data_IF_087306225347
#
_entry.id   IF_087306225347
#
_cell.length_a   1.000
_cell.length_b   1.000
_cell.length_c   1.000
_cell.angle_alpha   90.00
_cell.angle_beta   90.00
_cell.angle_gamma   90.00
#
_symmetry.space_group_name_H-M   'P 1'
#
loop_
_entity.id
_entity.type
_entity.pdbx_description
1 polymer ?
#
# COMPACT_ATOMS: atom_id res chain seq x y z
N UNK A 1 26.50 44.03 -25.43
CA UNK A 1 26.65 43.31 -23.74
C UNK A 1 25.24 43.09 -23.51
N UNK A 2 24.96 41.89 -22.65
CA UNK A 2 23.70 41.47 -22.17
C UNK A 2 22.18 40.92 -22.81
N UNK A 3 22.21 39.90 -23.38
CA UNK A 3 20.83 39.32 -23.35
C UNK A 3 21.25 37.76 -23.74
N UNK A 4 22.04 37.56 -23.84
CA UNK A 4 22.71 35.72 -24.61
C UNK A 4 22.60 34.89 -23.38
N UNK A 5 22.38 35.20 -21.85
CA UNK A 5 23.02 34.50 -21.11
C UNK A 5 21.59 33.98 -20.27
N UNK A 6 20.26 33.97 -20.39
CA UNK A 6 19.28 33.59 -19.71
C UNK A 6 18.50 32.62 -20.22
N UNK A 7 18.80 31.89 -21.77
CA UNK A 7 17.87 31.38 -22.01
C UNK A 7 18.67 29.43 -22.22
N UNK A 8 19.40 29.75 -21.50
CA UNK A 8 20.15 28.38 -20.48
C UNK A 8 19.23 27.81 -19.67
N UNK A 9 18.15 27.89 -20.16
CA UNK A 9 16.72 27.32 -19.11
C UNK A 9 17.35 25.35 -18.84
N UNK A 10 18.02 25.34 -17.43
CA UNK A 10 18.56 24.02 -17.22
C UNK A 10 17.10 23.32 -16.77
N UNK A 11 17.08 22.48 -18.34
CA UNK A 11 16.17 21.11 -17.89
C UNK A 11 16.80 20.46 -16.85
N UNK A 12 16.57 20.72 -15.94
CA UNK A 12 16.02 20.06 -14.52
C UNK A 12 15.74 18.27 -14.53
N UNK A 13 16.39 17.84 -15.55
CA UNK A 13 15.14 16.36 -15.31
C UNK A 13 15.67 15.93 -14.31
N UNK A 14 14.67 15.88 -13.21
CA UNK A 14 14.20 15.36 -12.30
C UNK A 14 14.05 13.72 -12.82
N UNK A 15 15.47 13.10 -12.75
CA UNK A 15 15.10 11.23 -13.11
C UNK A 15 14.21 10.75 -11.74
N UNK A 16 13.06 10.67 -11.75
CA UNK A 16 12.44 9.99 -10.24
C UNK A 16 12.85 8.54 -11.44
N UNK A 17 13.61 7.99 -10.07
CA UNK A 17 13.70 6.58 -10.07
C UNK A 17 12.53 5.81 -9.98
N UNK A 18 11.40 5.35 -10.53
CA UNK A 18 10.48 4.52 -10.71
C UNK A 18 11.18 3.17 -10.33
N UNK A 19 10.96 1.88 -9.63
CA UNK A 19 11.21 0.70 -9.66
C UNK A 19 10.66 -0.23 -10.92
N UNK A 20 11.77 -0.65 -11.25
CA UNK A 20 12.06 -2.08 -12.88
C UNK A 20 11.98 -3.10 -12.69
N UNK A 21 11.76 -3.86 -13.29
CA UNK A 21 12.27 -5.28 -13.13
C UNK A 21 12.70 -5.63 -14.91
N UNK A 22 13.90 -6.18 -14.95
CA UNK A 22 14.41 -6.21 -16.10
C UNK A 22 15.13 -7.89 -15.85
N UNK A 23 15.34 -8.08 -17.00
CA UNK A 23 16.23 -9.44 -17.64
C UNK A 23 15.34 -10.53 -17.16
N UNK A 24 14.43 -10.52 -17.22
CA UNK A 24 13.58 -12.01 -16.41
C UNK A 24 13.63 -13.03 -17.66
N UNK A 25 14.78 -13.61 -16.92
CA UNK A 25 15.02 -15.30 -17.68
C UNK A 25 14.25 -16.48 -17.24
N UNK A 26 13.51 -17.36 -17.85
CA UNK A 26 13.33 -18.47 -17.29
C UNK A 26 13.58 -19.79 -17.95
N UNK A 27 13.92 -20.95 -17.59
CA UNK A 27 14.80 -21.99 -17.34
C UNK A 27 13.96 -23.28 -16.76
N UNK A 28 13.43 -24.40 -17.58
CA UNK A 28 13.08 -25.81 -16.60
C UNK A 28 13.94 -26.76 -16.64
N UNK A 29 14.30 -26.81 -15.47
CA UNK A 29 14.69 -27.86 -14.53
C UNK A 29 13.87 -28.79 -14.02
N UNK A 30 13.63 -29.74 -14.77
CA UNK A 30 12.89 -30.99 -14.00
C UNK A 30 11.54 -30.84 -14.42
N UNK A 31 11.11 -30.67 -13.05
CA UNK A 31 9.47 -30.38 -12.71
C UNK A 31 9.22 -29.01 -12.38
N UNK A 32 10.06 -28.14 -12.79
CA UNK A 32 9.98 -26.65 -12.20
C UNK A 32 10.71 -25.59 -13.08
N UNK A 33 10.00 -24.45 -13.15
CA UNK A 33 10.67 -23.38 -13.76
C UNK A 33 11.32 -22.70 -13.07
N UNK A 34 13.06 -22.62 -13.18
CA UNK A 34 13.58 -21.17 -12.31
C UNK A 34 13.53 -19.74 -13.27
N UNK A 35 13.10 -18.64 -12.51
CA UNK A 35 12.80 -17.65 -13.21
C UNK A 35 13.51 -16.56 -12.61
N UNK A 36 14.87 -16.64 -12.76
CA UNK A 36 15.16 -15.19 -12.64
C UNK A 36 15.28 -13.89 -13.31
N UNK A 37 15.53 -12.75 -12.47
CA UNK A 37 14.97 -11.31 -12.51
C UNK A 37 15.68 -10.33 -11.79
N UNK A 38 16.09 -9.06 -12.30
CA UNK A 38 16.92 -7.91 -11.83
C UNK A 38 15.92 -7.05 -11.43
N UNK A 39 16.02 -6.82 -10.51
CA UNK A 39 14.66 -5.75 -9.72
C UNK A 39 15.58 -4.57 -9.25
N UNK A 40 15.23 -3.39 -10.27
CA UNK A 40 15.79 -2.02 -9.68
C UNK A 40 14.72 -1.26 -9.03
N UNK A 41 15.41 -0.34 -7.86
CA UNK A 41 14.47 0.19 -6.64
C UNK A 41 15.69 0.42 -5.57
N UNK A 42 14.68 1.45 -4.94
CA UNK A 42 14.84 1.91 -3.84
C UNK A 42 15.88 1.38 -2.50
N UNK A 43 17.32 1.59 -2.63
CA UNK A 43 18.35 0.89 -1.51
C UNK A 43 17.53 0.41 -0.32
N UNK A 44 17.10 -0.45 0.09
CA UNK A 44 16.78 -0.83 1.44
C UNK A 44 15.46 -1.42 1.66
N UNK A 45 14.68 -0.45 0.62
CA UNK A 45 13.18 -1.19 0.10
C UNK A 45 12.99 -2.36 0.08
N UNK A 46 11.87 -2.71 0.55
CA UNK A 46 11.14 -4.12 0.31
C UNK A 46 10.48 -4.26 -0.66
N UNK A 47 10.06 -5.24 -1.62
CA UNK A 47 9.45 -5.23 -2.44
C UNK A 47 8.51 -6.58 -2.23
N UNK A 48 6.58 -6.63 -2.60
CA UNK A 48 5.89 -7.68 -3.13
C UNK A 48 5.66 -7.98 -4.52
N UNK A 49 6.81 -8.93 -4.95
CA UNK A 49 6.99 -9.67 -6.20
C UNK A 49 5.74 -10.50 -6.51
N UNK A 50 5.40 -10.42 -7.76
CA UNK A 50 4.24 -11.03 -8.07
C UNK A 50 4.89 -11.53 -9.76
N UNK A 51 4.62 -13.01 -9.89
CA UNK A 51 5.02 -13.25 -11.21
C UNK A 51 3.56 -13.68 -12.19
N UNK A 52 3.51 -13.92 -13.14
CA UNK A 52 2.28 -14.19 -13.97
C UNK A 52 3.19 -14.68 -14.85
N UNK A 53 2.07 -15.44 -16.36
CA UNK A 53 2.56 -16.52 -16.62
C UNK A 53 2.16 -16.28 -18.29
N UNK A 54 2.32 -16.78 -19.45
CA UNK A 54 1.25 -16.39 -20.42
C UNK A 54 1.75 -17.36 -21.25
N UNK A 55 0.73 -18.61 -21.82
CA UNK A 55 0.79 -19.75 -22.64
C UNK A 55 0.24 -18.94 -24.16
N UNK A 56 0.04 -17.47 -24.71
CA UNK A 56 -0.20 -17.17 -25.76
C UNK A 56 0.37 -16.22 -26.86
N UNK A 57 1.79 -16.71 -26.41
CA UNK A 57 2.84 -15.23 -26.67
C UNK A 57 2.75 -14.05 -25.51
N UNK A 58 1.85 -13.94 -25.02
CA UNK A 58 2.25 -12.36 -24.11
C UNK A 58 1.06 -11.71 -24.48
N UNK A 59 -0.11 -12.55 -24.90
CA UNK A 59 -1.31 -11.62 -25.31
C UNK A 59 -1.86 -11.64 -23.69
N UNK A 60 -2.19 -12.37 -23.40
CA UNK A 60 -2.67 -12.56 -22.18
C UNK A 60 -1.60 -13.24 -20.58
N UNK A 61 -1.71 -12.24 -19.61
CA UNK A 61 -0.91 -13.11 -18.80
C UNK A 61 -1.48 -13.70 -17.44
N UNK A 62 -1.39 -14.83 -17.18
CA UNK A 62 -2.37 -15.29 -16.21
C UNK A 62 -2.05 -15.25 -14.33
N UNK A 63 -2.18 -15.07 -13.19
CA UNK A 63 -1.37 -15.42 -12.37
C UNK A 63 -2.21 -14.42 -11.44
N UNK A 64 -1.49 -13.98 -10.02
CA UNK A 64 -0.35 -14.15 -9.94
C UNK A 64 0.24 -15.75 -9.11
N UNK A 65 1.37 -16.25 -9.94
CA UNK A 65 1.84 -17.85 -9.49
C UNK A 65 1.22 -18.09 -7.92
N UNK A 66 1.28 -19.26 -7.36
CA UNK A 66 0.56 -19.54 -6.47
C UNK A 66 1.75 -20.56 -5.47
N UNK A 67 1.98 -21.84 -6.75
CA UNK A 67 3.06 -22.63 -5.61
C UNK A 67 4.32 -22.42 -6.26
N UNK A 68 5.08 -20.53 -5.94
CA UNK A 68 6.24 -20.10 -6.50
C UNK A 68 6.65 -19.78 -5.11
N UNK A 69 8.15 -20.30 -4.94
CA UNK A 69 8.89 -20.10 -3.92
C UNK A 69 10.35 -19.14 -4.25
N UNK A 70 11.00 -18.93 -3.23
CA UNK A 70 12.73 -18.05 -3.53
C UNK A 70 12.16 -16.72 -3.36
N UNK A 71 13.03 -15.66 -3.82
CA UNK A 71 12.58 -14.15 -4.03
C UNK A 71 11.39 -13.79 -5.10
N UNK A 72 9.96 -14.13 -3.65
CA UNK A 72 8.64 -13.66 -4.69
C UNK A 72 8.08 -13.28 -3.42
N UNK A 73 6.80 -12.74 -3.83
CA UNK A 73 5.92 -12.13 -2.57
C UNK A 73 6.87 -11.25 -2.10
N UNK A 74 6.63 -11.28 -0.47
CA UNK A 74 6.57 -10.06 0.17
C UNK A 74 8.45 -10.10 0.82
N UNK A 75 9.34 -8.88 0.89
CA UNK A 75 9.99 -8.88 1.50
C UNK A 75 11.21 -8.83 0.51
N UNK A 76 11.02 -8.99 -0.45
CA UNK A 76 11.95 -9.14 -2.06
C UNK A 76 13.44 -7.51 -1.86
N UNK A 77 14.25 -7.94 -1.58
CA UNK A 77 15.15 -6.21 -1.25
C UNK A 77 15.32 -6.13 -3.14
N UNK A 78 15.54 -4.82 -3.38
CA UNK A 78 16.55 -4.67 -4.99
C UNK A 78 17.79 -5.29 -4.90
N UNK A 79 18.05 -5.46 -6.29
CA UNK A 79 19.48 -5.88 -6.56
C UNK A 79 19.24 -7.04 -7.87
N UNK A 80 20.61 -7.03 -8.07
CA UNK A 80 20.32 -8.13 -9.61
C UNK A 80 20.33 -9.96 -8.97
N UNK A 81 20.00 -10.93 -10.16
CA UNK A 81 20.03 -11.98 -9.68
C UNK A 81 18.99 -12.81 -8.80
N UNK A 82 17.86 -12.19 -9.00
CA UNK A 82 16.81 -12.74 -8.17
C UNK A 82 16.29 -13.70 -8.52
N UNK A 83 16.01 -14.60 -7.94
CA UNK A 83 15.13 -16.50 -8.43
C UNK A 83 14.51 -16.38 -7.85
N UNK A 84 13.61 -17.14 -8.45
CA UNK A 84 12.01 -17.79 -8.17
C UNK A 84 11.74 -19.24 -8.61
N UNK A 85 11.26 -20.12 -7.77
CA UNK A 85 10.96 -21.36 -7.92
C UNK A 85 9.11 -21.92 -8.22
N UNK A 86 9.33 -22.24 -9.16
CA UNK A 86 8.16 -22.36 -9.93
C UNK A 86 7.66 -23.99 -9.62
N UNK A 87 6.46 -24.55 -9.36
CA UNK A 87 5.98 -25.77 -9.28
C UNK A 87 4.99 -25.83 -10.62
N UNK A 88 5.62 -25.97 -11.44
CA UNK A 88 4.24 -25.90 -12.76
C UNK A 88 3.25 -26.73 -12.97
N UNK A 89 3.28 -28.17 -12.52
CA UNK A 89 2.33 -29.19 -12.88
C UNK A 89 1.18 -28.61 -11.46
N UNK A 90 1.77 -28.51 -10.25
CA UNK A 90 0.78 -28.01 -9.45
C UNK A 90 -1.08 -26.63 -10.03
N UNK A 91 0.12 -26.09 -10.55
CA UNK A 91 -1.13 -25.01 -11.45
C UNK A 91 -1.62 -25.82 -12.98
N UNK A 92 -0.49 -25.75 -13.80
CA UNK A 92 -0.80 -26.18 -14.77
C UNK A 92 -0.47 -27.19 -15.94
N UNK A 93 -1.55 -28.12 -16.28
CA UNK A 93 -1.37 -29.29 -17.04
C UNK A 93 -0.40 -28.79 -18.50
N UNK A 94 1.04 -28.81 -18.09
CA UNK A 94 2.26 -28.06 -18.83
C UNK A 94 2.06 -29.15 -20.27
N UNK A 95 1.96 -28.68 -21.75
CA UNK A 95 1.48 -29.44 -22.78
C UNK A 95 2.98 -29.01 -23.76
N UNK A 96 3.97 -28.39 -22.89
CA UNK A 96 5.37 -28.33 -23.75
C UNK A 96 5.25 -26.87 -24.95
N UNK A 97 3.96 -26.36 -24.27
CA UNK A 97 3.93 -24.79 -24.79
C UNK A 97 5.25 -23.81 -24.43
N UNK A 98 5.70 -22.87 -25.38
CA UNK A 98 5.96 -21.89 -24.95
C UNK A 98 5.36 -20.83 -24.02
N UNK A 99 6.41 -20.56 -22.83
CA UNK A 99 5.56 -19.88 -21.58
C UNK A 99 6.38 -18.11 -21.37
N UNK A 100 5.77 -17.22 -21.73
CA UNK A 100 6.08 -16.47 -21.45
C UNK A 100 5.67 -15.39 -19.83
N UNK A 101 6.56 -14.72 -19.00
CA UNK A 101 6.94 -14.25 -17.59
C UNK A 101 7.16 -12.98 -17.96
N UNK A 102 6.23 -12.78 -16.67
CA UNK A 102 5.95 -10.91 -16.36
C UNK A 102 6.23 -10.45 -14.66
N UNK A 103 6.67 -10.31 -14.64
CA UNK A 103 7.29 -9.92 -12.98
C UNK A 103 6.72 -8.51 -12.83
N UNK A 104 5.75 -8.52 -11.62
CA UNK A 104 5.88 -7.22 -10.76
C UNK A 104 6.41 -6.92 -9.59
N UNK A 105 6.50 -5.91 -9.49
CA UNK A 105 7.71 -5.56 -8.20
C UNK A 105 6.81 -4.28 -7.92
N UNK A 106 5.64 -4.64 -6.53
CA UNK A 106 5.53 -3.39 -5.82
C UNK A 106 5.97 -3.22 -4.90
N UNK A 107 6.91 -2.14 -3.92
CA UNK A 107 7.26 -1.38 -3.49
C UNK A 107 6.99 -1.74 -1.98
N UNK A 108 7.20 -3.14 -1.44
CA UNK A 108 6.28 -2.93 0.01
C UNK A 108 6.59 -1.78 1.16
N UNK A 109 5.95 -0.57 0.67
CA UNK A 109 6.19 0.72 1.65
C UNK A 109 5.91 -0.18 3.07
N UNK A 110 7.34 0.29 3.49
CA UNK A 110 7.65 0.37 5.19
C UNK A 110 5.75 0.33 5.70
N UNK A 111 5.24 -0.44 6.56
CA UNK A 111 4.35 -0.14 7.48
C UNK A 111 3.69 1.51 7.32
N UNK A 112 3.02 1.85 6.90
CA UNK A 112 2.57 3.39 6.86
C UNK A 112 3.32 4.06 8.18
N UNK A 113 4.57 4.71 7.87
CA UNK A 113 5.22 5.18 9.44
C UNK A 113 4.06 5.99 9.90
N UNK A 114 4.17 5.90 11.39
CA UNK A 114 3.67 6.74 12.38
C UNK A 114 3.25 8.45 12.11
N UNK A 115 2.44 9.43 11.83
CA UNK A 115 1.72 10.03 11.55
C UNK A 115 1.70 11.09 13.36
N UNK A 116 3.00 11.86 13.57
CA UNK A 116 2.62 12.70 14.29
C UNK A 116 1.37 13.73 13.99
N UNK A 117 0.64 13.95 15.18
CA UNK A 117 -0.07 15.11 14.88
C UNK A 117 -0.08 15.18 16.67
N UNK A 118 -1.32 16.67 17.15
CA UNK A 118 -1.29 17.51 17.90
C UNK A 118 -1.80 16.47 18.80
N UNK A 119 -2.84 15.43 18.63
CA UNK A 119 -3.52 14.45 19.54
C UNK A 119 -2.61 13.25 20.02
N UNK A 120 -1.34 12.97 19.12
CA UNK A 120 -0.62 11.81 18.89
C UNK A 120 -0.01 11.30 18.04
N UNK A 121 0.44 10.17 17.90
CA UNK A 121 1.57 9.48 16.97
C UNK A 121 -0.28 8.64 16.24
N UNK A 122 -0.50 8.71 14.98
CA UNK A 122 -1.23 7.96 14.50
C UNK A 122 -0.59 6.72 13.63
N UNK A 123 -1.05 5.43 13.38
CA UNK A 123 -0.32 4.37 12.88
C UNK A 123 -1.24 3.20 11.92
N UNK A 124 -0.91 3.07 11.00
CA UNK A 124 -1.64 1.72 10.12
C UNK A 124 -1.51 0.56 10.80
N UNK A 125 -1.86 -0.20 11.44
CA UNK A 125 -2.21 -0.93 12.19
C UNK A 125 -2.17 -2.13 11.02
N UNK A 126 -3.13 -2.50 10.21
CA UNK A 126 -3.20 -2.97 8.93
C UNK A 126 -5.01 -2.64 7.70
N UNK A 127 -3.91 -3.07 6.84
CA UNK A 127 -4.90 -2.82 5.71
C UNK A 127 -5.13 -4.02 4.66
N UNK A 128 -6.59 -4.43 4.71
CA UNK A 128 -6.86 -5.77 3.66
C UNK A 128 -8.12 -5.69 3.30
N UNK A 129 -8.71 -6.78 1.91
CA UNK A 129 -9.93 -6.96 1.85
C UNK A 129 -10.75 -7.81 2.53
N UNK A 130 -11.78 -7.72 2.81
CA UNK A 130 -12.74 -8.48 2.87
C UNK A 130 -13.86 -8.45 2.25
N UNK A 131 -14.41 -9.28 1.21
CA UNK A 131 -15.57 -9.38 0.47
C UNK A 131 -15.83 -8.02 -0.25
N UNK A 132 -14.65 -7.80 -1.12
CA UNK A 132 -14.77 -6.71 -1.65
C UNK A 132 -14.60 -5.09 -0.70
N UNK A 133 -14.52 -5.09 0.40
CA UNK A 133 -14.81 -4.16 1.08
C UNK A 133 -13.40 -3.91 1.93
N UNK A 134 -12.99 -2.57 1.73
CA UNK A 134 -11.61 -2.31 2.12
C UNK A 134 -11.55 -2.37 3.66
N UNK A 135 -11.07 -2.99 4.61
CA UNK A 135 -11.00 -2.70 6.04
C UNK A 135 -9.59 -2.21 6.23
N UNK A 136 -9.49 -0.70 7.07
CA UNK A 136 -8.51 0.05 7.68
C UNK A 136 -8.53 -0.42 8.89
N UNK A 137 -7.09 -0.73 9.78
CA UNK A 137 -7.28 -0.86 11.03
C UNK A 137 -5.75 -0.03 11.20
N UNK A 138 -6.14 0.91 12.31
CA UNK A 138 -5.14 2.00 12.82
C UNK A 138 -5.21 2.15 14.41
N UNK A 139 -4.14 2.92 14.72
CA UNK A 139 -4.10 3.23 16.33
C UNK A 139 -4.07 4.53 16.21
N UNK A 140 -4.09 5.43 17.09
CA UNK A 140 -3.64 6.49 18.34
C UNK A 140 -2.65 6.52 19.33
N UNK A 141 -1.54 6.63 19.58
CA UNK A 141 -1.22 6.94 20.69
C UNK A 141 -0.90 8.29 21.40
N UNK A 142 -1.50 8.39 22.22
CA UNK A 142 -1.79 10.04 22.15
C UNK A 142 -0.45 10.51 23.15
N UNK A 143 -0.14 11.34 22.77
CA UNK A 143 0.59 12.60 23.07
C UNK A 143 -0.04 13.65 23.79
N UNK A 144 0.08 12.97 25.52
CA UNK A 144 -1.14 14.43 25.76
C UNK A 144 -0.10 15.21 26.64
N UNK A 145 -0.47 16.77 26.75
CA UNK A 145 0.40 17.45 27.78
C UNK A 145 -0.40 16.82 29.51
N UNK A 146 -1.95 16.74 29.38
CA UNK A 146 -2.74 16.32 30.43
C UNK A 146 -2.84 14.93 30.46
N UNK A 147 -3.05 14.02 31.72
CA UNK A 147 -3.64 12.61 31.94
C UNK A 147 -4.44 11.98 30.50
N UNK A 148 -5.38 13.14 30.01
CA UNK A 148 -6.68 12.47 29.65
C UNK A 148 -7.22 13.70 28.81
N UNK A 149 -7.53 13.40 27.80
CA UNK A 149 -8.38 14.19 26.61
C UNK A 149 -9.78 13.52 26.16
N UNK A 150 -10.78 14.64 26.07
CA UNK A 150 -11.71 13.97 24.76
C UNK A 150 -12.08 14.47 23.67
N UNK A 151 -11.45 13.84 22.78
CA UNK A 151 -11.92 14.14 21.17
C UNK A 151 -12.99 13.22 20.29
N UNK A 152 -13.05 13.76 19.54
CA UNK A 152 -14.40 13.36 18.43
C UNK A 152 -13.51 13.07 17.15
N UNK A 153 -13.78 12.04 16.32
CA UNK A 153 -13.25 11.95 14.88
C UNK A 153 -13.81 13.37 14.16
N UNK A 154 -13.92 14.13 13.44
CA UNK A 154 -13.83 15.03 12.57
C UNK A 154 -15.02 14.47 11.11
N UNK A 155 -15.67 15.24 10.61
CA UNK A 155 -16.52 14.29 9.55
C UNK A 155 -15.81 14.19 8.17
N UNK A 156 -15.49 13.03 7.65
CA UNK A 156 -15.43 12.38 6.56
C UNK A 156 -14.24 12.29 6.46
N UNK A 157 -13.43 11.33 6.99
CA UNK A 157 -12.23 10.60 6.95
C UNK A 157 -12.39 10.04 5.41
N UNK A 158 -11.19 9.80 4.41
CA UNK A 158 -11.70 9.78 3.01
C UNK A 158 -10.44 9.36 2.86
N UNK A 159 -10.22 8.19 1.63
CA UNK A 159 -9.55 7.74 0.81
C UNK A 159 -9.10 8.03 -0.76
N UNK A 160 -8.10 8.39 -1.05
CA UNK A 160 -8.08 8.54 -2.28
C UNK A 160 -7.43 7.43 -3.18
N UNK A 161 -7.81 6.89 -4.12
CA UNK A 161 -7.70 5.66 -5.20
C UNK A 161 -6.78 5.52 -6.20
N UNK A 162 -6.33 4.80 -6.79
CA UNK A 162 -4.82 4.88 -7.64
C UNK A 162 -5.47 5.46 -9.10
N UNK A 163 -6.84 5.67 -9.25
CA UNK A 163 -7.79 6.61 -10.04
C UNK A 163 -7.79 8.48 -9.58
N UNK A 164 -7.52 8.53 -8.38
CA UNK A 164 -7.51 9.98 -7.46
C UNK A 164 -8.80 10.14 -7.32
N UNK A 165 -9.89 8.91 -7.52
CA UNK A 165 -11.01 9.46 -6.53
C UNK A 165 -11.22 9.19 -5.42
N UNK A 166 -11.84 10.12 -4.50
CA UNK A 166 -12.00 10.30 -3.42
C UNK A 166 -13.21 9.81 -2.87
N UNK A 167 -12.87 8.49 -2.16
CA UNK A 167 -14.05 7.67 -1.44
C UNK A 167 -14.38 7.92 -0.19
N UNK A 168 -16.05 8.14 0.68
CA UNK A 168 -15.85 8.24 1.69
C UNK A 168 -16.28 6.84 2.22
N UNK A 169 -16.38 6.81 3.68
CA UNK A 169 -16.37 5.21 4.42
C UNK A 169 -17.85 4.48 4.22
N UNK A 170 -18.25 3.62 4.69
CA UNK A 170 -19.66 2.80 4.88
C UNK A 170 -19.56 2.70 6.28
N UNK A 171 -18.34 2.33 7.06
CA UNK A 171 -18.38 2.06 8.56
C UNK A 171 -16.98 2.60 8.82
N UNK A 172 -16.91 3.50 10.82
CA UNK A 172 -15.95 3.96 11.09
C UNK A 172 -16.37 3.15 12.93
N UNK A 173 -15.19 2.79 13.24
CA UNK A 173 -15.10 2.66 14.39
C UNK A 173 -14.04 3.74 15.12
N UNK A 174 -13.94 4.08 16.48
CA UNK A 174 -12.41 4.30 16.90
C UNK A 174 -13.02 4.72 18.71
N UNK A 175 -11.68 3.45 19.20
CA UNK A 175 -12.04 3.43 21.16
C UNK A 175 -13.56 2.84 20.87
N UNK A 176 -14.35 3.06 22.23
CA UNK A 176 -15.61 2.25 21.79
C UNK A 176 -16.73 3.00 21.13
N UNK A 177 -16.53 3.81 20.78
CA UNK A 177 -17.46 4.36 19.32
C UNK A 177 -17.46 3.71 18.22
N UNK A 178 -18.23 2.92 17.64
CA UNK A 178 -19.05 2.49 16.16
C UNK A 178 -20.21 3.42 15.58
N UNK A 179 -19.88 3.79 14.30
CA UNK A 179 -20.75 4.62 13.49
C UNK A 179 -20.67 3.70 12.00
N UNK A 180 -22.14 4.10 11.79
CA UNK A 180 -23.13 3.88 10.41
C UNK A 180 -22.86 5.09 9.85
N UNK A 181 -23.01 5.48 8.50
CA UNK A 181 -23.41 6.11 7.29
C UNK A 181 -22.57 7.84 7.84
N UNK A 182 -22.17 8.76 6.79
CA UNK A 182 -21.18 9.83 7.07
C UNK A 182 -22.27 11.25 6.63
N UNK A 183 -22.61 11.46 7.84
CA UNK A 183 -23.63 12.20 8.00
C UNK A 183 -23.72 13.25 9.08
N UNK A 184 -23.14 12.64 10.38
CA UNK A 184 -23.44 12.80 12.01
C UNK A 184 -22.31 12.73 13.29
N UNK A 185 -21.02 12.94 12.98
CA UNK A 185 -20.02 12.77 13.66
C UNK A 185 -19.56 13.33 14.86
N UNK A 186 -20.49 12.46 16.01
CA UNK A 186 -19.23 13.38 17.26
C UNK A 186 -19.45 12.21 18.07
N UNK A 187 -18.93 10.54 18.38
CA UNK A 187 -18.68 10.11 19.28
C UNK A 187 -17.32 10.60 20.07
N UNK A 188 -17.31 10.95 21.42
CA UNK A 188 -16.59 11.82 22.42
C UNK A 188 -15.53 9.93 22.68
N UNK A 189 -14.52 10.11 22.62
CA UNK A 189 -13.49 9.26 22.90
C UNK A 189 -12.63 10.03 23.84
N UNK A 190 -12.61 9.21 25.00
CA UNK A 190 -11.32 9.45 25.94
C UNK A 190 -10.13 8.84 25.61
N UNK A 191 -8.87 10.26 25.47
CA UNK A 191 -7.46 9.47 25.29
C UNK A 191 -6.97 9.59 26.56
N UNK A 192 -6.23 8.30 27.18
CA UNK A 192 -5.67 8.40 27.90
C UNK A 192 -3.77 8.54 27.59
N UNK A 193 -2.99 9.47 28.04
CA UNK A 193 -1.95 9.58 27.29
C UNK A 193 -0.76 8.34 27.71
N UNK A 194 -0.44 7.68 26.07
CA UNK A 194 0.69 6.55 26.36
C UNK A 194 -0.31 5.57 26.53
N UNK A 195 -1.27 5.66 25.82
CA UNK A 195 -2.35 4.50 25.94
C UNK A 195 -3.28 4.43 24.72
N UNK A 196 -2.65 3.17 23.92
CA UNK A 196 -3.24 3.41 22.39
C UNK A 196 -4.91 2.64 22.44
N UNK A 197 -5.12 3.84 21.29
CA UNK A 197 -6.52 3.39 21.00
C UNK A 197 -6.58 3.13 19.76
N UNK A 198 -7.52 2.16 19.54
CA UNK A 198 -7.70 1.79 18.03
C UNK A 198 -9.07 1.86 17.16
N UNK A 199 -8.65 1.96 16.20
CA UNK A 199 -10.56 2.14 15.28
C UNK A 199 -9.85 0.99 13.87
N UNK A 200 -11.11 1.64 13.60
CA UNK A 200 -11.49 0.59 12.09
C UNK A 200 -12.15 1.44 11.39
N UNK A 201 -11.63 1.20 9.74
CA UNK A 201 -12.47 2.07 8.66
C UNK A 201 -12.86 1.36 7.73
N UNK A 202 -14.46 1.59 7.06
CA UNK A 202 -14.38 0.08 5.59
C UNK A 202 -15.06 1.23 4.74
N UNK A 203 -14.10 0.51 3.69
CA UNK A 203 -14.60 1.39 2.12
C UNK A 203 -15.08 -0.01 1.25
N UNK A 204 -16.28 0.80 0.58
CA UNK A 204 -16.76 -0.16 -0.43
C UNK A 204 -15.65 0.52 -1.85
N UNK A 205 -15.02 -0.79 -2.19
CA UNK A 205 -14.04 -0.28 -3.76
C UNK A 205 -14.64 -1.49 -4.81
N UNK A 206 -14.74 -0.47 -5.55
CA UNK A 206 -14.78 -1.32 -6.73
C UNK A 206 -14.01 -2.22 -7.51
N UNK A 207 -12.69 -1.66 -7.67
CA UNK A 207 -11.48 -2.82 -7.61
C UNK A 207 -10.61 -2.99 -6.87
N UNK A 208 -9.63 -3.85 -6.21
CA UNK A 208 -8.73 -4.11 -5.48
C UNK A 208 -7.27 -3.60 -5.72
N UNK A 209 -7.25 -2.80 -5.33
CA UNK A 209 -5.44 -1.84 -5.08
C UNK A 209 -4.88 -2.87 -4.25
N UNK A 210 -3.64 -2.63 -5.07
CA UNK A 210 -2.36 -3.37 -3.68
C UNK A 210 -2.16 -1.97 -2.78
N UNK A 211 -2.12 -0.92 -2.88
CA UNK A 211 -1.91 -0.26 -2.37
C UNK A 211 -2.62 1.06 -1.99
N UNK A 212 -3.19 1.86 -0.98
CA UNK A 212 -3.72 3.21 -0.95
C UNK A 212 -3.06 4.04 -0.60
N UNK A 213 -3.13 5.28 -2.23
CA UNK A 213 -2.28 6.33 -2.38
C UNK A 213 -2.55 7.41 -0.99
N UNK A 214 -3.52 7.05 -0.51
CA UNK A 214 -3.35 8.39 0.84
C UNK A 214 -5.13 8.13 1.58
N UNK A 215 -5.21 8.77 2.51
CA UNK A 215 -5.97 8.31 3.71
C UNK A 215 -6.12 9.90 4.27
N UNK A 216 -6.80 10.29 4.65
CA UNK A 216 -6.91 11.22 5.45
C UNK A 216 -7.74 10.92 6.59
N UNK A 217 -7.45 11.04 8.08
CA UNK A 217 -8.23 10.89 9.04
C UNK A 217 -7.87 12.12 10.41
N UNK A 218 -9.03 12.84 10.40
CA UNK A 218 -9.09 14.19 11.05
C UNK A 218 -10.19 13.94 12.89
N UNK A 219 -9.23 14.84 13.58
CA UNK A 219 -9.91 14.38 14.83
C UNK A 219 -10.16 15.91 15.23
N UNK A 220 -10.78 16.20 15.80
CA UNK A 220 -11.27 17.49 16.96
C UNK A 220 -11.66 17.22 18.51
N UNK A 221 -11.31 18.37 19.08
CA UNK A 221 -11.47 18.59 20.69
C UNK A 221 -12.36 19.59 20.71
N UNK A 222 -13.66 19.01 20.44
CA UNK A 222 -14.96 20.18 21.16
C UNK A 222 -15.35 20.96 19.75
N UNK A 223 -14.83 22.22 19.89
CA UNK A 223 -15.65 23.08 18.78
C UNK A 223 -14.22 23.65 17.46
N UNK A 224 -12.68 23.19 18.09
CA UNK A 224 -11.65 23.38 17.33
C UNK A 224 -11.69 22.85 16.50
N UNK A 225 -10.70 23.82 15.63
CA UNK A 225 -10.14 22.98 14.27
C UNK A 225 -10.39 21.46 14.34
N UNK A 226 -10.69 20.84 13.22
CA UNK A 226 -9.92 19.98 13.15
C UNK A 226 -8.67 19.84 12.89
N UNK A 227 -7.92 18.38 13.51
CA UNK A 227 -6.28 18.03 12.86
C UNK A 227 -6.44 16.70 12.34
N UNK A 228 -5.55 17.24 11.12
CA UNK A 228 -5.95 16.22 9.83
C UNK A 228 -4.38 15.18 10.15
N UNK A 229 -4.34 13.85 10.08
CA UNK A 229 -3.46 12.85 9.63
C UNK A 229 -4.20 12.38 8.39
N UNK A 230 -2.96 12.95 6.94
CA UNK A 230 -2.49 12.02 6.05
C UNK A 230 -1.66 11.07 5.65
N UNK A 231 -2.35 9.96 5.74
CA UNK A 231 -1.49 8.87 5.66
C UNK A 231 -1.14 8.36 4.33
N UNK A 232 -0.16 8.12 3.68
CA UNK A 232 0.01 7.92 2.31
C UNK A 232 0.89 6.91 2.14
N UNK A 233 0.84 5.92 0.93
CA UNK A 233 1.36 4.45 0.46
C UNK A 233 1.18 3.71 1.56
N UNK A 234 -0.34 3.40 1.72
CA UNK A 234 -0.81 2.36 2.73
C UNK A 234 -1.02 1.40 1.85
N UNK A 235 0.17 -0.35 2.19
CA UNK A 235 -0.15 -1.76 1.77
C UNK A 235 -1.28 -2.13 1.81
N UNK A 236 -1.46 -2.78 1.15
CA UNK A 236 -3.18 -3.57 1.25
C UNK A 236 -2.17 -5.31 1.77
N UNK A 237 -2.71 -5.50 2.84
CA UNK A 237 -2.20 -7.14 3.05
C UNK A 237 -3.08 -7.99 2.73
N UNK A 238 -2.58 -9.14 1.91
CA UNK A 238 -3.75 -9.89 0.82
C UNK A 238 -3.67 -11.42 1.91
#
# INVERSE_FOLDING_TARGET
MRLIFITLYIMLSLSVQAQSVENIVANTVQDKVIINYDLNGTTGANYYVNIYYSIDGGMNYIGPLRHVSGEVASGVQSGAGKKAQWDIFKELNYQNEPIQFKVEAIPNLRKAKAISGAFGDLSIIKASYVNNILVIEFSLLPSLENETMTISMAPSPYLTTQSGEQLLPEFISFGLGEFYESSKYVAKVPLMNGIDVKGLIKFKMTDQESVIPALLISFKKNWDNPVDYKVVNIPIER
#
